data_IF_107873555890
#
_entry.id   IF_107873555890
#
_cell.length_a   1.000
_cell.length_b   1.000
_cell.length_c   1.000
_cell.angle_alpha   90.00
_cell.angle_beta   90.00
_cell.angle_gamma   90.00
#
_symmetry.space_group_name_H-M   'P 1'
#
loop_
_entity.id
_entity.type
_entity.pdbx_description
1 polymer ?
#
# COMPACT_ATOMS: atom_id res chain seq x y z
N UNK A 1 19.92 2.32 1.49
CA UNK A 1 18.55 3.17 1.03
C UNK A 1 18.38 3.31 -0.89
N UNK A 2 19.44 3.60 -1.71
CA UNK A 2 19.18 3.29 -3.07
C UNK A 2 18.88 1.71 -3.92
N UNK A 3 19.09 0.81 -3.03
CA UNK A 3 18.58 -0.69 -3.20
C UNK A 3 16.59 -0.50 -2.82
N UNK A 4 16.55 -0.09 -1.86
CA UNK A 4 14.80 -0.09 -1.46
C UNK A 4 14.36 1.18 -2.16
N UNK A 5 14.54 1.96 -2.52
CA UNK A 5 14.48 3.01 -3.64
C UNK A 5 13.80 2.15 -5.25
N UNK A 6 14.88 1.72 -5.56
CA UNK A 6 14.71 0.70 -6.64
C UNK A 6 13.83 -0.24 -6.57
N UNK A 7 13.56 -1.16 -5.50
CA UNK A 7 13.09 -2.34 -5.66
C UNK A 7 11.46 -1.71 -5.28
N UNK A 8 11.08 -0.18 -4.76
CA UNK A 8 10.01 0.26 -4.75
C UNK A 8 9.64 0.68 -6.31
N UNK A 9 10.51 1.22 -7.26
CA UNK A 9 9.77 1.39 -8.39
C UNK A 9 9.56 0.34 -9.09
N UNK A 10 10.25 -0.79 -8.67
CA UNK A 10 10.13 -2.09 -9.90
C UNK A 10 9.00 -2.72 -9.60
N UNK A 11 8.73 -2.42 -7.76
CA UNK A 11 6.88 -3.00 -7.39
C UNK A 11 6.13 -1.90 -7.84
N UNK A 12 6.51 -0.62 -8.20
CA UNK A 12 5.32 0.21 -8.93
C UNK A 12 5.30 -0.22 -10.32
N UNK A 13 6.21 -0.77 -10.86
CA UNK A 13 5.96 -0.54 -12.66
C UNK A 13 5.34 -1.91 -12.95
N UNK A 14 5.87 -3.22 -11.88
CA UNK A 14 6.05 -4.43 -12.42
C UNK A 14 4.51 -5.36 -11.96
N UNK A 15 4.09 -4.67 -10.96
CA UNK A 15 3.06 -5.37 -9.92
C UNK A 15 1.73 -4.98 -10.90
N UNK A 16 0.77 -6.16 -10.60
CA UNK A 16 -0.41 -5.85 -11.53
C UNK A 16 -1.50 -5.21 -10.78
N UNK A 17 -1.39 -4.89 -9.36
CA UNK A 17 -2.15 -4.20 -8.59
C UNK A 17 -1.37 -2.77 -8.75
N UNK A 18 -0.60 -2.37 -8.61
CA UNK A 18 0.04 -0.70 -8.66
C UNK A 18 0.02 -0.86 -10.32
N UNK A 19 -0.02 -1.20 -11.07
CA UNK A 19 -0.43 -1.10 -12.84
C UNK A 19 -1.47 -0.79 -13.02
N UNK A 20 -2.16 -1.36 -12.52
CA UNK A 20 -4.17 -0.89 -12.56
C UNK A 20 -4.23 0.33 -11.88
N UNK A 21 -3.77 0.52 -11.09
CA UNK A 21 -4.06 1.93 -9.85
C UNK A 21 -3.42 3.23 -10.45
N UNK A 22 -2.33 2.86 -11.24
CA UNK A 22 -1.91 3.82 -12.02
C UNK A 22 -1.00 5.15 -10.84
N UNK A 23 -0.38 4.31 -9.83
CA UNK A 23 0.28 5.32 -8.88
C UNK A 23 0.86 6.30 -9.10
N UNK A 24 1.06 7.34 -8.65
CA UNK A 24 1.94 8.75 -8.53
C UNK A 24 2.12 9.32 -7.39
N UNK A 25 3.23 9.32 -7.72
CA UNK A 25 4.04 10.23 -6.03
C UNK A 25 3.66 11.96 -5.93
N UNK A 26 2.39 12.37 -4.96
CA UNK A 26 2.67 13.71 -5.23
C UNK A 26 4.11 14.58 -4.83
N UNK A 27 5.19 14.31 -4.16
CA UNK A 27 6.06 15.01 -4.35
C UNK A 27 7.04 14.04 -3.28
N UNK A 28 7.47 13.83 -2.40
CA UNK A 28 8.08 12.71 -2.01
C UNK A 28 7.69 11.87 -0.72
N UNK A 29 7.64 10.82 -0.38
CA UNK A 29 7.45 9.75 0.27
C UNK A 29 7.23 10.46 1.54
N UNK A 30 6.16 10.28 2.09
CA UNK A 30 5.53 10.56 3.23
C UNK A 30 5.40 9.48 4.31
N UNK A 31 5.18 9.61 5.98
CA UNK A 31 4.96 8.76 6.60
C UNK A 31 5.12 8.85 8.13
N UNK A 32 5.06 8.31 9.28
CA UNK A 32 5.25 6.87 9.54
C UNK A 32 3.88 6.39 8.92
N UNK A 33 4.18 5.18 8.24
CA UNK A 33 3.12 4.22 7.30
C UNK A 33 2.45 3.04 8.34
N UNK A 34 1.33 2.36 8.22
CA UNK A 34 0.80 1.44 9.51
C UNK A 34 0.58 0.23 8.51
N UNK A 35 1.05 -0.77 8.96
CA UNK A 35 0.71 -2.26 8.76
C UNK A 35 -0.51 -2.63 8.12
N UNK A 36 -0.71 -3.27 6.97
CA UNK A 36 -1.72 -3.74 6.48
C UNK A 36 -2.52 -4.54 7.39
N UNK A 37 -3.84 -4.64 7.78
CA UNK A 37 -4.45 -5.56 8.69
C UNK A 37 -5.45 -6.37 7.53
N UNK A 38 -5.88 -7.66 8.67
CA UNK A 38 -6.32 -8.91 8.07
C UNK A 38 -7.81 -8.61 7.64
N UNK A 39 -7.94 -8.81 6.19
CA UNK A 39 -9.59 -8.66 5.55
C UNK A 39 -10.29 -9.21 5.39
N UNK A 40 -11.41 -9.48 5.23
CA UNK A 40 -12.12 -10.40 5.11
C UNK A 40 -12.85 -10.16 3.30
N UNK A 41 -13.10 -9.34 2.97
CA UNK A 41 -13.51 -8.59 1.35
C UNK A 41 -12.22 -7.84 0.31
N UNK A 42 -12.88 -7.68 -0.50
CA UNK A 42 -12.05 -7.09 -1.78
C UNK A 42 -12.28 -5.60 -1.21
N UNK A 43 -12.93 -4.95 -0.88
CA UNK A 43 -13.50 -3.97 -1.07
C UNK A 43 -12.51 -2.93 0.27
N UNK A 44 -12.74 -3.98 0.94
CA UNK A 44 -12.00 -3.39 2.18
C UNK A 44 -10.21 -3.45 1.91
N UNK A 45 -9.93 -4.52 1.35
CA UNK A 45 -8.45 -4.67 0.64
C UNK A 45 -7.94 -3.71 0.33
N UNK A 46 -8.82 -3.13 -0.82
CA UNK A 46 -8.53 -2.11 -1.69
C UNK A 46 -8.61 -0.32 -0.94
N UNK A 47 -9.51 -0.26 0.13
CA UNK A 47 -9.60 0.81 1.13
C UNK A 47 -8.15 0.87 2.14
N UNK A 48 -7.93 -0.77 1.79
CA UNK A 48 -6.24 -0.87 3.08
C UNK A 48 -5.18 -0.18 2.13
N UNK A 49 -5.37 -0.49 1.01
CA UNK A 49 -4.15 -0.52 -0.05
C UNK A 49 -4.32 1.38 -0.39
N UNK A 50 -5.64 2.14 -0.77
CA UNK A 50 -5.91 3.35 -0.70
C UNK A 50 -5.22 4.32 0.42
N UNK A 51 -5.36 3.69 1.95
CA UNK A 51 -4.94 3.78 3.11
C UNK A 51 -3.18 4.05 3.21
N UNK A 52 -3.05 3.07 3.00
CA UNK A 52 -1.33 2.96 2.82
C UNK A 52 -0.81 3.90 2.00
N UNK A 53 -1.31 4.08 0.73
CA UNK A 53 -0.90 5.28 -0.86
C UNK A 53 -1.37 6.33 -0.23
N UNK A 54 -2.20 7.04 0.40
CA UNK A 54 -2.12 8.03 1.13
C UNK A 54 -1.27 8.67 1.75
N UNK A 55 -0.97 7.36 3.00
CA UNK A 55 0.35 7.42 4.14
C UNK A 55 1.66 7.71 3.43
N UNK A 56 1.63 7.14 2.55
CA UNK A 56 2.89 7.11 1.78
C UNK A 56 3.30 8.33 0.96
N UNK A 57 2.53 8.88 0.60
CA UNK A 57 2.26 10.06 -0.71
C UNK A 57 2.07 10.44 -1.63
N UNK A 58 1.48 8.70 -2.21
CA UNK A 58 1.07 8.55 -3.49
C UNK A 58 -0.30 8.67 -3.39
N UNK A 59 -0.78 8.99 -4.65
CA UNK A 59 -2.09 8.92 -5.22
C UNK A 59 -2.22 7.74 -6.39
N UNK A 60 -3.32 7.24 -6.13
CA UNK A 60 -4.05 6.36 -7.63
C UNK A 60 -4.35 7.53 -8.82
N UNK A 61 -3.75 6.81 -10.08
CA UNK A 61 -4.51 7.58 -10.99
C UNK A 61 -5.97 6.88 -11.59
N UNK A 62 -6.07 7.51 -13.02
CA UNK A 62 -7.26 7.06 -13.53
C UNK A 62 -7.13 5.35 -13.59
N UNK A 63 -7.85 4.57 -13.42
CA UNK A 63 -8.00 2.90 -13.43
C UNK A 63 -9.89 2.84 -13.46
N UNK A 64 -9.81 1.39 -13.95
CA UNK A 64 -11.15 0.64 -14.11
C UNK A 64 -11.22 -0.27 -12.99
N UNK A 65 -12.35 0.30 -11.86
CA UNK A 65 -12.86 -0.37 -10.88
C UNK A 65 -12.60 -2.02 -11.02
N UNK A 66 -13.36 -2.27 -12.70
CA UNK A 66 -13.45 -3.20 -12.47
C UNK A 66 -11.98 -4.25 -13.13
N UNK A 67 -11.17 -3.70 -13.94
CA UNK A 67 -9.77 -4.39 -13.54
C UNK A 67 -9.26 -5.11 -12.28
N UNK A 68 -9.38 -3.89 -11.15
CA UNK A 68 -9.22 -4.07 -9.90
C UNK A 68 -10.05 -5.14 -8.90
N UNK A 69 -11.17 -5.26 -8.94
CA UNK A 69 -11.91 -6.11 -9.18
C UNK A 69 -12.00 -7.63 -9.64
N UNK A 70 -11.59 -7.81 -10.85
CA UNK A 70 -11.36 -9.19 -11.30
C UNK A 70 -10.35 -9.72 -10.70
N UNK A 71 -8.89 -9.23 -10.03
CA UNK A 71 -7.50 -9.73 -9.06
C UNK A 71 -8.66 -10.29 -7.78
N UNK A 72 -8.12 -11.61 -7.44
CA UNK A 72 -8.22 -11.92 -6.40
C UNK A 72 -7.77 -11.63 -4.90
N UNK A 73 -9.12 -11.42 -3.84
CA UNK A 73 -8.64 -10.62 -2.32
C UNK A 73 -6.77 -10.77 -1.94
N UNK A 74 -6.96 -11.79 -2.04
CA UNK A 74 -5.17 -12.35 -1.83
C UNK A 74 -4.08 -11.77 -2.55
N UNK A 75 -4.60 -11.72 -4.09
CA UNK A 75 -3.45 -10.32 -4.51
C UNK A 75 -3.08 -9.14 -4.31
N UNK A 76 -3.94 -8.83 -3.89
CA UNK A 76 -4.59 -6.91 -3.41
C UNK A 76 -3.93 -7.21 -1.96
N UNK A 77 -3.81 -7.97 -1.25
CA UNK A 77 -3.49 -7.95 -0.01
C UNK A 77 -1.99 -7.79 -0.01
N UNK A 78 -1.05 -9.45 -0.81
CA UNK A 78 0.25 -9.47 -1.27
C UNK A 78 0.60 -7.91 -1.55
N UNK A 79 0.40 -7.29 -2.61
CA UNK A 79 0.69 -6.39 -3.19
C UNK A 79 1.07 -5.61 -2.06
N UNK A 80 -0.09 -5.13 -1.64
CA UNK A 80 -0.46 -4.51 -0.31
C UNK A 80 1.09 -4.28 0.83
N UNK A 81 0.94 -5.61 1.01
CA UNK A 81 2.45 -5.98 2.37
C UNK A 81 3.55 -5.73 1.59
N UNK A 82 3.43 -6.05 0.42
CA UNK A 82 4.89 -5.58 -0.79
C UNK A 82 5.62 -4.28 -0.52
N UNK A 83 3.87 -3.43 -0.74
CA UNK A 83 4.39 -2.42 -0.98
C UNK A 83 4.82 -1.70 0.67
N UNK A 84 4.00 -1.95 1.57
CA UNK A 84 4.36 -1.67 3.15
C UNK A 84 5.60 -2.12 3.55
N UNK A 85 6.41 -3.23 3.15
CA UNK A 85 7.70 -3.51 3.37
C UNK A 85 8.68 -2.87 3.16
N UNK A 86 8.16 -2.05 1.83
CA UNK A 86 9.40 -1.41 1.07
C UNK A 86 9.39 -0.08 1.58
N UNK A 87 7.99 0.59 2.21
CA UNK A 87 8.43 1.54 2.46
C UNK A 87 8.17 2.07 3.96
N UNK A 88 8.13 0.77 4.60
CA UNK A 88 8.49 0.41 6.40
C UNK A 88 9.59 1.27 6.71
N UNK A 89 11.00 0.57 5.74
CA UNK A 89 12.14 0.81 6.00
C UNK A 89 12.78 2.56 5.61
N UNK A 90 12.01 3.41 4.69
CA UNK A 90 12.13 4.28 3.66
C UNK A 90 11.48 5.44 4.41
N UNK A 91 10.29 5.32 5.64
CA UNK A 91 9.59 6.59 6.00
C UNK A 91 9.00 5.98 7.13
N UNK A 92 9.28 5.04 7.98
CA UNK A 92 9.18 4.64 9.30
C UNK A 92 7.82 3.87 9.09
N UNK A 93 7.26 3.26 10.61
CA UNK A 93 6.02 2.47 10.91
C UNK A 93 5.79 3.46 11.84
N UNK A 94 4.17 3.49 11.87
CA UNK A 94 3.47 3.59 12.92
C UNK A 94 3.17 2.67 13.87
N UNK A 95 3.32 2.48 15.09
CA UNK A 95 2.51 1.37 16.21
C UNK A 95 1.00 1.37 15.99
N UNK A 96 0.89 0.29 15.55
CA UNK A 96 -0.55 -0.04 15.59
C UNK A 96 -1.19 0.83 17.16
N UNK A 97 -2.12 1.16 17.18
CA UNK A 97 -2.98 1.54 18.51
C UNK A 97 -3.27 0.95 20.05
N UNK A 98 -2.31 1.37 20.52
CA UNK A 98 -2.28 0.09 21.86
C UNK A 98 -4.00 0.23 22.40
N UNK A 99 -4.58 -0.51 22.36
CA UNK A 99 -5.98 -1.01 22.90
C UNK A 99 -5.16 -0.71 24.61
N UNK A 100 -5.94 0.12 25.15
CA UNK A 100 -5.80 0.88 26.56
C UNK A 100 -5.79 -0.53 27.23
N UNK A 101 -4.83 -1.18 28.23
CA UNK A 101 -5.20 -2.54 28.78
C UNK A 101 -5.80 -1.53 30.01
N UNK A 102 -7.38 -2.58 30.14
CA UNK A 102 -7.99 -2.17 30.97
C UNK A 102 -7.87 -2.38 32.39
N UNK A 103 -6.89 -1.49 33.28
CA UNK A 103 -6.50 -1.85 34.65
C UNK A 103 -8.12 -1.75 35.72
#
# INVERSE_FOLDING_TARGET
>A
MAYLRMELNNLLREDPVMRIMQLKLLGSLTGPVQAPSSIANKLDAVMELLRLLEEAGFTAGAFAADDLFHLAIVEIMISTESLFNLLKPLVGERPAAETPEST
#
